data_IF_307051810182
#
_entry.id   IF_307051810182
#
_cell.length_a   1.000
_cell.length_b   1.000
_cell.length_c   1.000
_cell.angle_alpha   90.00
_cell.angle_beta   90.00
_cell.angle_gamma   90.00
#
_symmetry.space_group_name_H-M   'P 1'
#
loop_
_entity.id
_entity.type
_entity.pdbx_description
1 polymer ?
#
# COMPACT_ATOMS: atom_id res chain seq x y z
N UNK A 1 12.24 -4.63 4.00
CA UNK A 1 13.77 -4.25 3.21
C UNK A 1 14.95 -5.45 3.75
N UNK A 2 15.30 -5.01 4.66
CA UNK A 2 16.68 -5.10 5.54
C UNK A 2 16.28 -6.89 5.78
N UNK A 3 14.94 -7.25 6.25
CA UNK A 3 14.96 -8.74 6.24
C UNK A 3 14.50 -9.42 5.32
N UNK A 4 14.04 -9.13 4.51
CA UNK A 4 14.44 -9.81 3.23
C UNK A 4 15.20 -10.25 2.01
N UNK A 5 16.47 -8.78 2.48
CA UNK A 5 17.54 -8.81 1.64
C UNK A 5 18.63 -9.79 2.08
N UNK A 6 18.63 -9.44 3.95
CA UNK A 6 19.75 -10.63 4.30
C UNK A 6 19.00 -11.96 5.08
N UNK A 7 17.55 -11.92 4.58
CA UNK A 7 17.17 -12.97 5.49
C UNK A 7 17.02 -13.55 6.65
N UNK A 8 16.96 -12.54 7.45
CA UNK A 8 16.50 -12.07 9.06
C UNK A 8 15.80 -12.72 9.71
N UNK A 9 15.53 -13.19 10.79
CA UNK A 9 14.01 -13.60 11.34
C UNK A 9 13.86 -12.99 12.48
N UNK A 10 12.63 -12.14 12.10
CA UNK A 10 12.00 -11.16 13.02
C UNK A 10 12.09 -11.56 14.63
N UNK A 11 11.80 -12.71 15.08
CA UNK A 11 12.32 -13.11 16.13
C UNK A 11 13.88 -12.24 16.70
N UNK A 12 14.54 -12.78 15.89
CA UNK A 12 15.72 -11.94 16.43
C UNK A 12 15.90 -10.66 16.38
N UNK A 13 15.47 -9.80 15.13
CA UNK A 13 15.27 -8.57 15.22
C UNK A 13 14.38 -7.94 16.00
N UNK A 14 13.34 -8.54 16.55
CA UNK A 14 12.83 -8.19 18.10
C UNK A 14 13.83 -8.05 19.23
N UNK A 15 14.22 -8.90 19.50
CA UNK A 15 15.67 -8.90 20.57
C UNK A 15 16.72 -7.58 20.37
N UNK A 16 16.80 -6.69 19.03
CA UNK A 16 17.79 -6.25 18.21
C UNK A 16 18.93 -6.93 18.18
N UNK A 17 19.06 -8.17 17.54
CA UNK A 17 20.10 -8.95 17.55
C UNK A 17 20.24 -8.99 15.34
N UNK A 18 21.03 -8.43 15.02
CA UNK A 18 21.20 -8.60 13.18
C UNK A 18 22.86 -9.19 13.20
N UNK A 19 22.32 -10.44 13.07
CA UNK A 19 23.91 -11.22 13.06
C UNK A 19 25.18 -11.19 14.10
N UNK A 20 24.65 -10.76 15.33
CA UNK A 20 25.38 -10.54 16.39
C UNK A 20 25.23 -8.66 16.29
N UNK A 21 25.00 -8.05 15.61
CA UNK A 21 24.74 -6.96 15.80
C UNK A 21 23.51 -6.87 16.90
N UNK A 22 23.97 -6.21 18.36
CA UNK A 22 23.23 -5.86 18.78
C UNK A 22 22.64 -4.15 18.83
N UNK A 23 21.43 -3.84 18.34
CA UNK A 23 21.03 -2.70 18.43
C UNK A 23 19.50 -2.83 19.20
N UNK A 24 19.10 -1.55 19.46
CA UNK A 24 17.70 -1.21 20.19
C UNK A 24 16.52 -2.62 20.41
N UNK A 25 15.87 -3.01 21.20
CA UNK A 25 14.88 -4.26 21.23
C UNK A 25 13.85 -3.42 20.27
N UNK A 26 12.68 -4.22 19.95
CA UNK A 26 11.76 -3.71 19.35
C UNK A 26 10.30 -4.05 20.61
N UNK A 27 9.17 -3.12 20.71
CA UNK A 27 8.23 -3.40 21.81
C UNK A 27 7.08 -4.10 20.65
N UNK A 28 5.73 -3.93 21.66
CA UNK A 28 5.03 -4.57 20.63
C UNK A 28 4.47 -3.88 19.38
N UNK A 29 4.40 -2.39 19.97
CA UNK A 29 3.68 -1.40 18.92
C UNK A 29 4.32 -1.46 17.74
N UNK A 30 6.00 -1.40 17.47
CA UNK A 30 6.93 -1.56 16.57
C UNK A 30 6.69 -2.77 15.46
N UNK A 31 6.87 -4.34 16.38
CA UNK A 31 6.48 -5.71 15.47
C UNK A 31 4.92 -5.27 14.72
N UNK A 32 3.54 -5.10 15.52
CA UNK A 32 2.82 -4.45 14.82
C UNK A 32 2.51 -3.75 13.78
N UNK A 33 3.48 -2.62 13.77
CA UNK A 33 3.58 -1.79 12.88
C UNK A 33 4.27 -2.28 11.62
N UNK A 34 5.08 -2.79 11.71
CA UNK A 34 6.27 -4.09 10.94
C UNK A 34 5.33 -4.85 10.30
N UNK A 35 4.24 -5.67 11.18
CA UNK A 35 3.65 -6.50 10.37
C UNK A 35 2.46 -5.83 9.25
N UNK A 36 1.80 -4.94 10.09
CA UNK A 36 0.73 -4.20 9.07
C UNK A 36 1.41 -3.32 8.10
N UNK A 37 2.67 -2.91 7.90
CA UNK A 37 2.99 -3.00 6.85
C UNK A 37 3.79 -3.35 5.76
N UNK A 38 4.23 -4.89 6.41
CA UNK A 38 4.51 -6.06 5.31
C UNK A 38 3.16 -6.57 4.27
N UNK A 39 2.24 -6.16 5.12
CA UNK A 39 0.49 -6.61 5.04
C UNK A 39 0.03 -6.12 3.65
N UNK A 40 0.24 -4.39 3.88
CA UNK A 40 -0.02 -3.20 3.25
C UNK A 40 1.25 -3.49 1.63
N UNK A 41 2.01 -3.88 1.66
CA UNK A 41 3.24 -4.47 0.68
C UNK A 41 3.28 -5.57 -0.14
N UNK A 42 1.94 -6.35 0.79
CA UNK A 42 1.74 -7.51 -0.12
C UNK A 42 2.71 -8.85 0.06
N UNK A 43 3.90 -8.93 1.30
CA UNK A 43 4.85 -9.77 1.86
C UNK A 43 4.32 -10.30 3.10
N UNK A 44 3.10 -11.43 2.54
CA UNK A 44 2.22 -12.07 3.83
C UNK A 44 3.38 -12.82 4.56
N UNK A 45 4.38 -13.69 4.17
CA UNK A 45 5.19 -14.64 5.00
C UNK A 45 5.58 -13.69 5.81
N UNK A 46 6.40 -12.63 6.17
CA UNK A 46 6.90 -11.62 6.60
C UNK A 46 5.98 -10.87 7.85
N UNK A 47 4.45 -10.75 7.36
CA UNK A 47 3.09 -10.30 8.17
C UNK A 47 3.13 -11.43 8.97
N UNK A 48 3.06 -12.85 8.48
CA UNK A 48 2.59 -13.61 9.46
C UNK A 48 3.61 -13.70 10.58
N UNK A 49 5.32 -13.83 10.27
CA UNK A 49 6.10 -13.84 11.48
C UNK A 49 6.17 -12.54 12.50
N UNK A 50 5.86 -11.57 11.95
CA UNK A 50 5.85 -10.10 12.74
C UNK A 50 4.44 -9.92 13.50
N UNK A 51 3.63 -10.89 12.84
CA UNK A 51 2.00 -10.71 13.66
C UNK A 51 2.32 -11.67 14.75
N UNK A 52 3.05 -12.78 14.47
CA UNK A 52 2.75 -13.71 15.59
C UNK A 52 3.89 -13.38 17.20
N UNK A 53 4.91 -12.96 16.46
CA UNK A 53 5.73 -12.23 17.75
C UNK A 53 5.05 -11.03 18.19
N UNK A 54 4.25 -10.01 17.79
CA UNK A 54 3.23 -9.35 18.59
C UNK A 54 2.34 -9.90 19.07
N UNK A 55 1.60 -10.53 18.31
CA UNK A 55 0.71 -11.60 19.43
C UNK A 55 1.50 -11.98 20.39
N UNK A 56 2.82 -12.57 21.39
CA UNK A 56 3.35 -13.31 21.91
C UNK A 56 3.50 -12.14 22.90
N UNK A 57 3.98 -10.87 22.48
CA UNK A 57 4.48 -9.74 23.40
C UNK A 57 2.94 -9.28 23.91
N UNK A 58 1.81 -9.10 23.20
CA UNK A 58 0.61 -8.73 23.57
C UNK A 58 -0.26 -9.42 24.63
N UNK A 59 -0.24 -11.02 24.65
CA UNK A 59 -0.25 -11.96 25.52
C UNK A 59 0.18 -11.91 26.64
N UNK A 60 1.47 -11.42 27.05
CA UNK A 60 2.22 -11.26 27.91
C UNK A 60 1.83 -10.67 28.90
N UNK A 61 1.36 -9.06 27.55
CA UNK A 61 1.01 -7.52 28.51
C UNK A 61 -0.54 -7.72 29.33
N UNK A 62 -0.96 -7.89 28.91
CA UNK A 62 -2.91 -8.14 28.65
C UNK A 62 -2.98 -8.75 29.90
N UNK A 63 -3.62 -7.87 30.96
CA UNK A 63 -4.61 -8.56 31.95
C UNK A 63 -5.33 -9.97 31.64
N UNK A 64 -5.41 -11.13 32.27
CA UNK A 64 -6.51 -12.62 32.30
C UNK A 64 -7.79 -11.34 31.94
N UNK A 65 -8.77 -11.84 31.24
CA UNK A 65 -9.98 -11.13 31.33
C UNK A 65 -10.67 -11.10 32.19
N UNK A 66 -10.58 -9.84 32.98
CA UNK A 66 -11.79 -10.02 34.00
C UNK A 66 -13.19 -9.49 33.67
N UNK A 67 -14.13 -10.38 33.88
CA UNK A 67 -15.58 -10.13 33.81
C UNK A 67 -15.45 -8.98 34.44
N UNK A 68 -15.72 -7.66 33.71
CA UNK A 68 -16.53 -6.78 34.03
C UNK A 68 -15.75 -5.69 33.58
N UNK A 69 -15.72 -4.56 32.30
CA UNK A 69 -16.80 -3.00 32.46
C UNK A 69 -17.21 -2.68 31.69
N UNK A 70 -18.37 -2.25 31.43
CA UNK A 70 -18.79 -1.64 29.88
C UNK A 70 -18.33 -0.50 29.76
N UNK A 71 -16.88 -0.57 28.52
CA UNK A 71 -15.90 0.21 28.24
C UNK A 71 -14.80 -0.55 28.01
N UNK A 72 -14.60 -1.82 27.37
CA UNK A 72 -13.45 -1.97 27.13
C UNK A 72 -13.09 -1.71 25.77
N UNK A 73 -11.90 -1.26 25.89
CA UNK A 73 -11.35 -0.78 24.69
C UNK A 73 -11.17 -2.55 23.80
N UNK A 74 -11.00 -2.30 22.26
CA UNK A 74 -10.67 -2.99 21.41
C UNK A 74 -9.56 -3.76 21.88
N UNK A 75 -9.84 -5.20 21.68
CA UNK A 75 -8.27 -5.92 22.29
C UNK A 75 -7.55 -5.79 21.07
N UNK A 76 -6.19 -6.01 21.54
CA UNK A 76 -5.15 -6.12 20.45
C UNK A 76 -4.93 -7.03 19.97
N UNK A 77 -5.09 -8.11 21.28
CA UNK A 77 -5.49 -9.71 20.41
C UNK A 77 -6.22 -9.98 19.50
N UNK A 78 -7.14 -9.54 19.79
CA UNK A 78 -8.40 -9.85 18.37
C UNK A 78 -7.59 -9.16 17.02
N UNK A 79 -7.39 -7.90 17.42
CA UNK A 79 -7.04 -7.09 15.96
C UNK A 79 -6.00 -7.71 15.30
N UNK A 80 -4.73 -8.47 16.24
CA UNK A 80 -3.54 -9.25 15.38
C UNK A 80 -4.34 -10.22 14.95
N UNK A 81 -5.24 -11.19 15.55
CA UNK A 81 -5.34 -11.99 15.03
C UNK A 81 -6.45 -12.32 14.00
N UNK A 82 -6.89 -11.39 13.63
CA UNK A 82 -7.91 -10.52 12.59
C UNK A 82 -6.86 -10.53 11.55
N UNK A 83 -5.92 -9.97 11.70
CA UNK A 83 -4.60 -9.40 10.55
C UNK A 83 -4.23 -10.81 10.02
N UNK A 84 -3.95 -11.75 11.20
CA UNK A 84 -3.02 -13.18 10.47
C UNK A 84 -4.00 -13.69 9.91
N UNK A 85 -5.29 -13.99 10.13
CA UNK A 85 -6.27 -14.72 9.62
C UNK A 85 -6.38 -13.87 8.28
N UNK A 86 -6.55 -12.93 7.37
CA UNK A 86 -6.84 -12.01 6.39
C UNK A 86 -5.21 -12.39 5.64
N UNK A 87 -4.18 -12.73 6.16
CA UNK A 87 -3.05 -13.07 5.58
C UNK A 87 -2.84 -14.41 5.29
N UNK A 88 -3.50 -15.66 5.91
CA UNK A 88 -3.93 -16.84 5.39
C UNK A 88 -4.38 -16.88 4.33
N UNK A 89 -5.70 -15.85 4.40
CA UNK A 89 -7.14 -16.36 3.41
C UNK A 89 -6.12 -15.44 1.97
N UNK A 90 -5.45 -14.34 2.00
CA UNK A 90 -4.52 -13.93 0.57
C UNK A 90 -3.69 -15.00 0.03
N UNK A 91 -3.22 -15.96 1.14
CA UNK A 91 -2.06 -17.02 0.47
C UNK A 91 -2.67 -18.16 0.12
N UNK A 92 -4.05 -18.26 0.21
CA UNK A 92 -5.43 -19.42 -0.23
C UNK A 92 -5.15 -20.50 0.95
N UNK A 93 -5.08 -20.21 1.90
CA UNK A 93 -5.39 -21.27 3.11
C UNK A 93 -6.55 -20.85 3.62
N UNK A 94 -7.50 -20.87 3.52
CA UNK A 94 -8.91 -20.61 4.16
C UNK A 94 -8.88 -21.59 5.28
N UNK A 95 -8.58 -22.68 5.25
CA UNK A 95 -8.81 -23.39 7.17
C UNK A 95 -8.40 -22.78 8.04
N UNK A 96 -6.89 -22.14 7.68
CA UNK A 96 -6.06 -21.66 8.77
C UNK A 96 -6.75 -20.21 8.89
N UNK A 97 -7.33 -19.58 8.23
CA UNK A 97 -7.77 -18.02 8.28
C UNK A 97 -9.17 -17.99 8.87
N UNK A 98 -9.59 -19.41 9.14
CA UNK A 98 -11.72 -19.90 9.66
C UNK A 98 -10.78 -19.85 11.08
N UNK A 99 -9.52 -20.44 11.41
CA UNK A 99 -9.50 -20.79 12.20
C UNK A 99 -8.57 -19.67 13.36
N UNK A 100 -8.00 -18.69 13.01
CA UNK A 100 -8.02 -17.33 13.07
C UNK A 100 -9.10 -16.45 13.54
N UNK A 101 -9.91 -16.67 12.47
CA UNK A 101 -11.25 -16.17 12.81
C UNK A 101 -11.99 -16.08 13.78
N UNK A 102 -12.32 -17.68 14.18
CA UNK A 102 -12.69 -18.07 15.80
C UNK A 102 -12.20 -17.69 16.74
N UNK A 103 -10.47 -17.58 16.75
CA UNK A 103 -10.33 -16.97 18.01
C UNK A 103 -10.61 -15.74 18.09
N UNK A 104 -10.26 -14.57 16.82
CA UNK A 104 -10.68 -13.16 17.09
C UNK A 104 -11.94 -12.95 17.08
N UNK A 105 -12.93 -13.72 16.76
CA UNK A 105 -14.15 -13.95 17.06
C UNK A 105 -14.94 -13.73 18.58
N UNK A 106 -13.68 -14.91 18.91
CA UNK A 106 -14.69 -14.90 20.75
C UNK A 106 -13.73 -13.66 21.32
N UNK A 107 -12.75 -13.47 21.23
CA UNK A 107 -12.14 -12.20 21.79
C UNK A 107 -12.66 -10.56 21.73
N UNK A 108 -12.82 -10.36 20.24
CA UNK A 108 -13.74 -9.27 20.06
C UNK A 108 -14.32 -9.24 18.87
N UNK A 109 -15.55 -9.40 18.43
CA UNK A 109 -16.42 -9.97 17.09
C UNK A 109 -16.43 -8.04 16.62
N UNK A 110 -16.17 -6.82 17.78
CA UNK A 110 -16.20 -5.46 16.82
C UNK A 110 -15.78 -5.40 16.58
N UNK A 111 -14.33 -5.53 16.50
CA UNK A 111 -12.99 -5.30 15.89
C UNK A 111 -13.15 -5.03 14.25
N UNK A 112 -12.36 -3.88 13.83
CA UNK A 112 -13.14 -3.57 11.77
C UNK A 112 -12.26 -4.94 11.13
N UNK A 113 -11.42 -5.53 11.80
CA UNK A 113 -10.24 -6.29 11.20
C UNK A 113 -11.17 -7.80 11.08
N UNK A 114 -11.80 -7.78 12.36
CA UNK A 114 -12.52 -8.73 12.24
C UNK A 114 -13.57 -9.26 11.89
N UNK A 115 -14.29 -8.13 11.61
CA UNK A 115 -15.67 -7.83 10.84
C UNK A 115 -14.98 -8.00 9.06
N UNK A 116 -13.79 -6.86 8.75
CA UNK A 116 -13.46 -7.68 7.48
C UNK A 116 -12.92 -8.90 7.57
N UNK A 117 -12.49 -9.72 8.55
CA UNK A 117 -12.21 -10.98 8.03
C UNK A 117 -13.26 -12.06 7.95
N UNK A 118 -14.04 -11.76 8.38
CA UNK A 118 -15.63 -12.23 8.34
C UNK A 118 -16.49 -12.47 6.77
N UNK A 119 -15.95 -11.04 6.65
CA UNK A 119 -16.78 -10.84 4.98
C UNK A 119 -15.74 -11.76 3.84
N UNK A 120 -14.83 -11.55 3.95
CA UNK A 120 -13.53 -12.02 3.47
C UNK A 120 -13.80 -13.65 3.55
N UNK A 121 -14.25 -14.04 4.32
CA UNK A 121 -14.32 -15.71 4.59
C UNK A 121 -15.57 -16.18 4.04
N UNK A 122 -16.93 -15.37 4.12
CA UNK A 122 -18.04 -15.77 3.77
C UNK A 122 -18.30 -15.26 2.37
N UNK A 123 -17.75 -14.39 1.61
CA UNK A 123 -17.28 -13.96 0.61
C UNK A 123 -16.10 -14.13 0.15
N UNK A 124 -16.21 -15.46 -0.36
CA UNK A 124 -14.93 -16.20 -0.86
C UNK A 124 -14.71 -14.86 -1.92
N UNK A 125 -13.03 -14.13 -1.94
CA UNK A 125 -13.27 -13.43 -2.57
C UNK A 125 -12.98 -14.16 -3.89
N UNK A 126 -13.55 -13.39 -5.31
CA UNK A 126 -13.91 -14.16 -6.62
C UNK A 126 -12.16 -14.62 -6.71
N UNK A 127 -12.34 -16.18 -6.81
CA UNK A 127 -10.65 -16.41 -6.96
C UNK A 127 -9.92 -16.03 -8.28
N UNK A 128 -8.93 -15.01 -7.36
CA UNK A 128 -8.55 -13.61 -7.96
C UNK A 128 -8.95 -13.46 -9.24
N UNK A 129 -10.12 -12.88 -9.53
CA UNK A 129 -10.80 -11.67 -10.79
C UNK A 129 -9.42 -11.29 -11.49
N UNK A 130 -9.66 -12.45 -12.55
CA UNK A 130 -8.41 -12.92 -13.31
C UNK A 130 -7.85 -11.05 -13.80
N UNK A 131 -6.52 -11.18 -13.26
CA UNK A 131 -5.71 -9.91 -12.92
C UNK A 131 -6.16 -9.23 -13.97
N UNK A 132 -6.99 -8.31 -13.90
CA UNK A 132 -7.94 -7.63 -15.01
C UNK A 132 -7.31 -7.62 -16.53
N UNK A 133 -7.78 -8.94 -16.71
CA UNK A 133 -7.55 -8.87 -18.54
C UNK A 133 -8.02 -7.97 -19.23
N UNK A 134 -8.49 -6.95 -19.05
CA UNK A 134 -9.68 -5.77 -19.61
C UNK A 134 -8.03 -4.94 -19.31
N UNK A 135 -7.67 -5.23 -20.19
CA UNK A 135 -6.38 -4.36 -21.22
C UNK A 135 -6.34 -2.69 -20.79
N UNK A 136 -7.89 -2.66 -20.92
CA UNK A 136 -8.00 -1.27 -20.57
C UNK A 136 -8.46 -0.66 -18.52
N UNK A 137 -8.73 -1.36 -17.91
CA UNK A 137 -8.43 -1.56 -16.82
C UNK A 137 -7.81 -1.26 -16.05
N UNK A 138 -6.63 -2.80 -16.61
CA UNK A 138 -4.85 -1.87 -16.47
C UNK A 138 -4.10 -0.92 -16.74
N UNK A 139 -4.74 -0.47 -18.14
CA UNK A 139 -4.32 1.23 -18.44
C UNK A 139 -4.71 2.04 -17.60
N UNK A 140 -5.93 1.77 -16.97
CA UNK A 140 -6.54 3.14 -15.69
C UNK A 140 -5.76 3.62 -14.51
N UNK A 141 -5.02 1.80 -14.46
CA UNK A 141 -4.50 1.59 -13.08
C UNK A 141 -2.47 1.80 -13.39
N UNK A 142 -2.10 2.03 -14.08
CA UNK A 142 -1.26 1.76 -14.34
C UNK A 142 -0.92 3.46 -15.35
N UNK A 143 -0.55 4.30 -14.92
CA UNK A 143 0.33 5.93 -15.43
C UNK A 143 1.78 5.28 -16.25
N UNK A 144 1.77 3.96 -16.17
CA UNK A 144 3.05 3.36 -16.76
C UNK A 144 2.87 3.03 -18.59
N UNK A 145 0.78 3.16 -18.67
CA UNK A 145 1.24 2.52 -20.21
C UNK A 145 1.28 4.48 -21.28
N UNK A 146 1.56 5.31 -20.71
CA UNK A 146 2.04 6.54 -20.81
C UNK A 146 4.08 6.40 -21.56
N UNK A 147 4.63 5.32 -21.43
CA UNK A 147 5.79 5.30 -21.75
C UNK A 147 5.67 5.32 -23.16
N UNK A 148 6.18 5.97 -24.12
CA UNK A 148 5.67 5.77 -25.47
C UNK A 148 7.05 4.76 -25.67
N UNK A 149 6.52 3.65 -26.72
CA UNK A 149 7.62 2.66 -27.30
C UNK A 149 8.24 3.19 -27.93
N UNK A 150 9.57 4.32 -27.21
CA UNK A 150 10.67 4.42 -27.76
C UNK A 150 11.32 3.75 -26.67
N UNK A 151 12.03 2.48 -27.05
CA UNK A 151 12.97 2.03 -26.02
C UNK A 151 14.61 2.35 -25.85
N UNK A 152 15.24 3.77 -25.87
CA UNK A 152 15.90 4.40 -26.35
C UNK A 152 16.45 5.83 -25.67
N UNK A 153 15.77 6.29 -24.61
CA UNK A 153 15.91 7.67 -23.95
C UNK A 153 15.25 7.78 -22.57
N UNK A 154 16.60 7.64 -21.71
CA UNK A 154 16.70 7.66 -20.41
C UNK A 154 15.85 9.09 -19.73
N UNK A 155 16.31 10.11 -20.73
CA UNK A 155 15.50 11.60 -20.35
C UNK A 155 14.19 11.60 -20.62
N UNK A 156 13.39 10.96 -21.62
CA UNK A 156 11.92 10.91 -21.58
C UNK A 156 11.30 10.40 -20.20
N UNK A 157 10.52 10.86 -19.47
CA UNK A 157 9.96 10.43 -18.65
C UNK A 157 8.71 11.51 -17.94
N UNK A 158 8.44 10.70 -16.97
CA UNK A 158 6.98 11.57 -16.31
C UNK A 158 7.10 11.75 -14.84
N UNK A 159 7.34 12.88 -14.32
CA UNK A 159 7.87 13.28 -13.06
C UNK A 159 7.06 14.24 -12.53
N UNK A 160 6.60 14.11 -11.17
CA UNK A 160 5.87 15.70 -10.37
C UNK A 160 7.06 16.76 -10.47
N UNK A 161 6.63 17.99 -11.10
CA UNK A 161 7.43 18.97 -10.56
C UNK A 161 6.73 19.78 -9.06
N UNK A 162 7.60 20.10 -8.67
CA UNK A 162 7.65 21.26 -7.65
C UNK A 162 7.31 22.25 -8.08
N UNK A 163 6.28 23.59 -7.51
CA UNK A 163 6.42 25.06 -7.84
C UNK A 163 6.85 25.96 -6.82
N UNK A 164 6.48 27.18 -6.78
CA UNK A 164 6.89 27.95 -5.63
C UNK A 164 6.43 27.67 -4.38
N UNK A 165 4.87 27.29 -4.97
CA UNK A 165 3.97 26.47 -3.22
C UNK A 165 4.75 25.03 -3.30
N UNK A 166 5.39 24.66 -2.03
CA UNK A 166 5.68 23.54 -1.73
C UNK A 166 4.77 21.81 -1.67
N UNK A 167 3.77 22.17 -1.99
CA UNK A 167 2.33 21.39 -1.57
C UNK A 167 1.72 21.40 -3.10
N UNK A 168 1.99 22.17 -4.44
CA UNK A 168 1.56 22.11 -5.64
C UNK A 168 1.94 21.49 -6.27
N UNK A 169 1.76 20.40 -6.73
CA UNK A 169 2.67 19.51 -7.33
C UNK A 169 2.03 19.40 -9.02
N UNK A 170 2.66 19.43 -10.04
CA UNK A 170 1.98 19.35 -11.46
C UNK A 170 3.16 18.00 -12.00
N UNK A 171 2.12 17.20 -13.07
CA UNK A 171 2.35 16.07 -13.58
C UNK A 171 3.16 16.70 -15.12
N UNK A 172 3.83 16.37 -15.01
CA UNK A 172 4.90 16.35 -16.35
C UNK A 172 5.49 15.26 -17.03
N UNK A 173 5.29 14.80 -18.37
CA UNK A 173 5.65 14.17 -18.94
C UNK A 173 6.81 15.14 -20.54
N UNK A 174 7.97 14.25 -20.32
CA UNK A 174 8.68 14.51 -21.32
C UNK A 174 8.80 13.85 -23.00
N UNK A 175 7.98 14.47 -23.54
CA UNK A 175 7.91 13.78 -25.22
C UNK A 175 9.37 13.85 -25.79
N UNK A 176 10.09 14.94 -25.87
CA UNK A 176 10.87 15.29 -26.87
C UNK A 176 12.44 15.94 -26.22
N UNK A 177 13.26 15.48 -26.34
CA UNK A 177 14.52 16.17 -25.62
C UNK A 177 14.81 17.48 -26.25
N UNK A 178 14.92 16.85 -27.90
CA UNK A 178 15.33 18.16 -29.24
C UNK A 178 14.14 17.93 -30.37
N UNK A 179 13.81 18.98 -30.54
CA UNK A 179 13.32 20.07 -29.53
C UNK A 179 12.64 19.34 -28.65
N UNK A 180 12.82 20.36 -27.57
CA UNK A 180 12.42 19.90 -25.82
C UNK A 180 10.69 20.87 -26.07
N UNK A 181 9.84 19.11 -25.92
CA UNK A 181 8.47 19.18 -26.01
C UNK A 181 7.92 18.29 -24.62
N UNK A 182 7.21 19.11 -23.88
CA UNK A 182 6.65 18.72 -22.69
C UNK A 182 5.20 18.66 -22.66
N UNK A 183 4.48 17.42 -21.97
CA UNK A 183 3.10 17.69 -21.56
C UNK A 183 2.86 17.84 -20.39
N UNK A 184 2.25 18.79 -19.45
CA UNK A 184 1.52 19.18 -18.83
C UNK A 184 -0.05 18.57 -18.04
N UNK A 185 -0.48 17.76 -17.42
CA UNK A 185 -1.44 17.32 -16.77
C UNK A 185 -2.23 18.06 -15.88
N UNK A 186 -3.58 18.16 -16.38
CA UNK A 186 -4.33 18.40 -14.64
C UNK A 186 -3.87 19.97 -14.66
N UNK A 187 -3.25 20.96 -15.47
CA UNK A 187 -2.76 22.27 -14.81
C UNK A 187 -3.66 23.32 -15.21
N UNK A 188 -4.35 22.88 -15.90
CA UNK A 188 -5.24 24.33 -16.96
C UNK A 188 -7.12 23.22 -16.84
N UNK A 189 -8.37 24.49 -15.86
CA UNK A 189 -9.54 24.00 -16.49
C UNK A 189 -9.84 24.19 -18.40
N UNK A 190 -10.96 23.87 -18.74
CA UNK A 190 -11.01 23.94 -20.04
C UNK A 190 -11.48 25.17 -20.44
N UNK A 191 -12.08 26.13 -19.41
CA UNK A 191 -12.56 27.48 -19.15
C UNK A 191 -11.13 28.41 -19.82
N UNK A 192 -10.26 28.12 -18.79
CA UNK A 192 -9.07 28.78 -18.23
C UNK A 192 -8.15 28.42 -19.95
N UNK A 193 -8.00 27.10 -20.79
CA UNK A 193 -7.76 27.05 -22.08
C UNK A 193 -8.70 27.68 -23.13
N UNK A 194 -9.59 27.63 -23.22
CA UNK A 194 -10.39 28.69 -23.96
C UNK A 194 -9.77 29.78 -24.02
N UNK A 195 -9.80 30.46 -23.13
CA UNK A 195 -9.45 31.93 -22.74
C UNK A 195 -8.04 32.30 -23.14
N UNK A 196 -7.13 31.02 -22.95
CA UNK A 196 -5.66 31.15 -23.13
C UNK A 196 -5.88 31.29 -25.32
N UNK A 197 -6.64 30.46 -25.89
CA UNK A 197 -6.66 30.05 -27.21
C UNK A 197 -7.30 31.29 -28.19
N UNK A 198 -8.52 32.46 -27.16
CA UNK A 198 -9.07 33.12 -28.01
C UNK A 198 -7.99 34.22 -27.88
N UNK A 199 -6.87 34.54 -26.68
CA UNK A 199 -6.30 35.56 -26.18
C UNK A 199 -4.74 35.50 -27.47
N UNK A 200 -4.55 34.30 -28.05
CA UNK A 200 -3.12 33.63 -28.48
C UNK A 200 -3.77 33.68 -29.97
N UNK A 201 -5.22 33.63 -30.40
CA UNK A 201 -5.46 33.35 -31.95
C UNK A 201 -5.09 35.02 -32.63
N UNK A 202 -5.46 35.93 -32.40
CA UNK A 202 -5.37 37.15 -32.87
C UNK A 202 -3.50 37.55 -32.99
N UNK A 203 -2.69 36.84 -32.06
CA UNK A 203 -1.66 36.95 -32.38
C UNK A 203 -0.65 35.52 -33.12
N UNK A 204 -1.01 34.59 -33.36
CA UNK A 204 -1.09 33.64 -34.20
C UNK A 204 -0.78 33.36 -35.75
N UNK A 205 0.55 33.68 -36.01
CA UNK A 205 0.63 33.92 -37.97
C UNK A 205 0.55 32.30 -38.28
N UNK A 206 0.34 31.77 -39.25
CA UNK A 206 0.59 30.64 -39.95
C UNK A 206 1.81 30.60 -40.53
N UNK A 207 2.80 30.01 -40.29
CA UNK A 207 4.05 29.73 -41.00
C UNK A 207 3.63 28.44 -42.07
N UNK A 208 4.30 29.28 -43.10
CA UNK A 208 4.38 28.78 -44.71
C UNK A 208 5.57 27.99 -44.71
N UNK A 209 5.92 26.69 -45.30
CA UNK A 209 7.10 26.11 -45.69
C UNK A 209 7.23 25.99 -46.76
N UNK A 210 8.33 26.63 -47.32
CA UNK A 210 8.84 26.40 -48.73
C UNK A 210 9.29 25.36 -49.11
#
# INVERSE_FOLDING_TARGET
RLQRVYNLNASEMIRGNYYGWLGPELDEVDAWKIGETAFTEGHLDFTIQWLYEALAMTRKSEPPIGVGNFEEPVSETGRILALIGRSYLRQGLPDKANDMYTHAAYIDPRDGNVIALKRELMDKPPLTDQPITDVNFQKLCLLQSKLPDNKFDPRLNCVYRQVILPYYRFKQELISVSPYVALFYDVISDLESQSIINFSQAKLERGNVE
#
